data_IF_486352495539
#
_entry.id   IF_486352495539
#
_cell.length_a   1.000
_cell.length_b   1.000
_cell.length_c   1.000
_cell.angle_alpha   90.00
_cell.angle_beta   90.00
_cell.angle_gamma   90.00
#
_symmetry.space_group_name_H-M   'P 1'
#
loop_
_entity.id
_entity.type
_entity.pdbx_description
1 polymer ?
#
# COMPACT_ATOMS: atom_id res chain seq x y z
N UNK A 1 2.74 -40.15 -31.45
CA UNK A 1 3.27 -38.99 -30.58
C UNK A 1 2.51 -37.69 -30.77
N UNK A 2 2.26 -37.15 -29.49
CA UNK A 2 1.43 -36.28 -29.71
C UNK A 2 2.76 -34.69 -28.62
N UNK A 3 2.89 -33.75 -29.44
CA UNK A 3 4.17 -33.17 -28.88
C UNK A 3 3.14 -31.44 -27.90
N UNK A 4 3.13 -31.85 -27.05
CA UNK A 4 2.96 -31.17 -25.81
C UNK A 4 3.40 -29.82 -26.07
N UNK A 5 2.66 -28.61 -26.73
CA UNK A 5 3.12 -27.48 -26.65
C UNK A 5 3.71 -26.95 -24.93
N UNK A 6 4.34 -26.50 -24.89
CA UNK A 6 4.72 -25.75 -23.77
C UNK A 6 4.28 -24.42 -23.80
N UNK A 7 2.94 -24.28 -23.05
CA UNK A 7 2.75 -22.86 -22.70
C UNK A 7 3.54 -22.46 -21.74
N UNK A 8 4.26 -21.63 -22.09
CA UNK A 8 5.69 -20.28 -21.30
C UNK A 8 3.97 -19.66 -20.75
N UNK A 9 4.10 -19.81 -19.46
CA UNK A 9 3.83 -18.91 -18.17
C UNK A 9 4.45 -17.75 -18.38
N UNK A 10 3.26 -16.71 -19.07
CA UNK A 10 3.86 -15.33 -18.72
C UNK A 10 3.39 -14.86 -18.09
N UNK A 11 4.89 -14.96 -16.60
CA UNK A 11 4.11 -14.02 -15.72
C UNK A 11 4.12 -13.50 -15.59
N UNK A 12 2.61 -12.37 -14.97
CA UNK A 12 2.49 -11.35 -15.62
C UNK A 12 2.87 -10.06 -14.98
N UNK A 13 3.81 -10.00 -15.93
CA UNK A 13 4.37 -8.19 -16.15
C UNK A 13 3.87 -7.65 -15.72
N UNK A 14 4.06 -7.13 -14.52
CA UNK A 14 3.49 -5.67 -13.36
C UNK A 14 4.33 -4.38 -14.41
N UNK A 15 2.99 -3.73 -15.09
CA UNK A 15 3.03 -2.27 -15.50
C UNK A 15 3.76 -1.48 -14.38
N UNK A 16 4.69 -0.90 -14.92
CA UNK A 16 5.59 0.50 -14.24
C UNK A 16 4.55 1.64 -14.22
N UNK A 17 4.55 1.86 -12.90
CA UNK A 17 3.43 3.43 -12.85
C UNK A 17 3.32 4.42 -13.62
N UNK A 18 4.32 4.45 -14.66
CA UNK A 18 4.67 5.90 -15.30
C UNK A 18 4.09 5.36 -17.16
N UNK A 19 3.67 3.52 -17.05
CA UNK A 19 3.22 3.39 -18.42
C UNK A 19 1.70 3.10 -18.02
N UNK A 20 1.38 3.51 -16.91
CA UNK A 20 0.28 3.41 -16.67
C UNK A 20 -1.06 4.84 -16.97
N UNK A 21 -1.76 4.11 -18.45
CA UNK A 21 -2.60 5.16 -19.40
C UNK A 21 -3.83 5.75 -18.40
N UNK A 22 -4.52 6.65 -18.46
CA UNK A 22 -5.94 7.31 -17.81
C UNK A 22 -7.02 6.10 -18.92
N UNK A 23 -6.31 4.62 -19.60
CA UNK A 23 -7.51 4.10 -20.04
C UNK A 23 -7.77 2.90 -18.85
N UNK A 24 -6.23 2.84 -18.07
CA UNK A 24 -6.33 2.01 -17.15
C UNK A 24 -7.01 2.20 -15.91
N UNK A 25 -7.37 3.50 -15.83
CA UNK A 25 -8.41 3.75 -14.50
C UNK A 25 -9.41 3.00 -14.54
N UNK A 26 -9.93 2.30 -15.33
CA UNK A 26 -10.97 1.19 -15.12
C UNK A 26 -10.81 -0.09 -14.54
N UNK A 27 -9.33 -0.73 -14.10
CA UNK A 27 -9.17 -1.14 -13.22
C UNK A 27 -9.55 -1.77 -11.78
N UNK A 28 -9.26 -0.51 -11.16
CA UNK A 28 -10.25 0.25 -9.71
C UNK A 28 -11.61 -0.24 -10.08
N UNK A 29 -12.49 -0.18 -11.37
CA UNK A 29 -14.14 -0.34 -10.84
C UNK A 29 -14.03 -1.83 -11.49
N UNK A 30 -13.14 -1.90 -12.66
CA UNK A 30 -13.04 -4.04 -12.95
C UNK A 30 -12.76 -4.65 -11.56
N UNK A 31 -11.97 -4.35 -10.80
CA UNK A 31 -11.78 -4.84 -9.06
C UNK A 31 -12.10 -4.44 -8.17
N UNK A 32 -13.54 -4.04 -7.97
CA UNK A 32 -13.96 -2.82 -7.12
C UNK A 32 -14.78 -3.92 -5.76
N UNK A 33 -15.18 -5.18 -6.16
CA UNK A 33 -15.39 -6.38 -4.90
C UNK A 33 -14.43 -6.65 -4.08
N UNK A 34 -13.22 -7.12 -5.52
CA UNK A 34 -11.78 -7.06 -4.50
C UNK A 34 -11.12 -6.47 -3.96
N UNK A 35 -11.33 -5.12 -4.35
CA UNK A 35 -10.12 -3.88 -3.84
C UNK A 35 -11.09 -3.77 -2.34
N UNK A 36 -12.61 -3.45 -2.11
CA UNK A 36 -13.22 -3.33 -0.75
C UNK A 36 -13.13 -4.79 -0.31
N UNK A 37 -13.52 -5.53 -0.50
CA UNK A 37 -12.97 -7.05 0.55
C UNK A 37 -11.41 -6.76 1.14
N UNK A 38 -10.53 -6.36 0.28
CA UNK A 38 -9.04 -6.45 0.40
C UNK A 38 -9.10 -5.11 1.40
N UNK A 39 -9.84 -3.98 1.26
CA UNK A 39 -9.68 -3.10 2.19
C UNK A 39 -10.88 -3.09 3.23
N UNK A 40 -11.58 -4.58 3.88
CA UNK A 40 -11.93 -4.21 5.27
C UNK A 40 -10.64 -4.94 5.61
N UNK A 41 -10.31 -5.91 4.98
CA UNK A 41 -9.03 -7.11 5.84
C UNK A 41 -7.98 -6.05 6.21
N UNK A 42 -7.49 -4.76 5.35
CA UNK A 42 -6.29 -4.13 5.82
C UNK A 42 -6.75 -2.82 6.44
N UNK A 43 -8.49 -2.99 7.13
CA UNK A 43 -8.65 -2.18 8.04
C UNK A 43 -8.51 -3.07 9.45
N UNK A 44 -9.04 -4.05 9.34
CA UNK A 44 -8.46 -4.70 10.93
C UNK A 44 -6.96 -5.49 10.63
N UNK A 45 -6.32 -5.25 9.63
CA UNK A 45 -4.37 -5.09 10.65
C UNK A 45 -4.40 -3.94 10.91
N UNK A 46 -5.32 -2.93 10.57
CA UNK A 46 -4.53 -1.68 11.43
C UNK A 46 -5.44 -1.73 12.57
N UNK A 47 -6.10 -2.48 13.23
CA UNK A 47 -6.59 -2.54 13.78
C UNK A 47 -7.73 -1.68 14.33
N UNK A 48 -8.81 -1.52 13.21
CA UNK A 48 -9.85 -0.88 12.87
C UNK A 48 -9.78 0.49 12.44
N UNK A 49 -8.60 0.75 12.32
CA UNK A 49 -8.22 2.20 12.66
C UNK A 49 -8.37 3.49 10.84
N UNK A 50 -9.27 3.96 10.49
CA UNK A 50 -9.91 4.29 9.11
C UNK A 50 -9.16 5.43 9.15
N UNK A 51 -8.11 5.41 7.92
CA UNK A 51 -7.72 6.72 7.25
C UNK A 51 -8.07 6.83 6.18
N UNK A 52 -8.80 8.51 5.90
CA UNK A 52 -9.58 9.46 5.00
C UNK A 52 -8.35 9.86 4.24
N UNK A 53 -8.56 9.77 2.82
CA UNK A 53 -7.28 10.93 2.58
C UNK A 53 -7.98 12.61 1.27
N UNK A 54 -7.57 13.23 1.64
CA UNK A 54 -8.11 13.99 0.44
C UNK A 54 -7.71 13.94 -0.91
N UNK A 55 -7.57 14.66 -1.85
CA UNK A 55 -7.27 14.45 -3.21
C UNK A 55 -6.17 14.79 -3.08
N UNK A 56 -5.49 15.82 -2.99
CA UNK A 56 -4.32 16.31 -2.93
C UNK A 56 -3.26 14.78 -2.22
N UNK A 57 -3.52 14.66 -1.28
CA UNK A 57 -2.65 13.56 -0.22
C UNK A 57 -2.74 12.53 -1.47
N UNK A 58 -3.92 12.01 -1.83
CA UNK A 58 -3.57 10.56 -2.51
C UNK A 58 -2.45 10.95 -3.98
N UNK A 59 -3.47 11.89 -4.79
CA UNK A 59 -2.60 12.71 -5.90
C UNK A 59 -0.83 12.28 -5.50
N UNK A 60 -0.61 13.44 -4.38
CA UNK A 60 1.07 13.51 -3.97
C UNK A 60 1.62 11.96 -3.96
N UNK A 61 0.72 11.28 -3.05
CA UNK A 61 1.09 9.65 -3.14
C UNK A 61 1.73 9.19 -4.22
N UNK A 62 0.48 9.20 -5.15
CA UNK A 62 0.77 8.67 -6.80
C UNK A 62 1.78 8.95 -7.42
N UNK A 63 2.24 10.48 -7.26
CA UNK A 63 3.28 11.12 -8.26
C UNK A 63 4.57 10.41 -7.49
N UNK A 64 3.97 10.21 -5.95
CA UNK A 64 6.17 10.07 -5.82
C UNK A 64 6.14 8.29 -6.08
N UNK A 65 5.43 7.90 -6.90
CA UNK A 65 5.19 6.27 -6.91
C UNK A 65 5.15 6.23 -8.64
N UNK A 66 6.19 7.82 -9.21
CA UNK A 66 6.22 7.36 -10.87
C UNK A 66 4.66 7.36 -11.84
N UNK A 67 3.74 7.37 -11.47
CA UNK A 67 2.18 7.51 -11.89
C UNK A 67 2.47 9.00 -12.59
N UNK A 68 1.65 8.85 -13.89
CA UNK A 68 1.83 10.20 -14.58
C UNK A 68 0.70 11.31 -14.53
N UNK A 69 0.81 12.55 -13.95
CA UNK A 69 -0.38 13.51 -13.38
C UNK A 69 -1.68 13.14 -14.02
N UNK A 70 -1.88 12.89 -15.15
CA UNK A 70 -3.22 12.83 -15.67
C UNK A 70 -3.75 11.60 -14.72
N UNK A 71 -2.90 10.62 -14.53
CA UNK A 71 -3.13 9.33 -13.71
C UNK A 71 -3.41 9.83 -12.46
N UNK A 72 -2.43 10.21 -11.68
CA UNK A 72 -2.64 10.80 -10.18
C UNK A 72 -3.81 11.51 -9.85
N UNK A 73 -4.51 12.56 -11.00
CA UNK A 73 -5.38 13.51 -10.61
C UNK A 73 -6.77 12.47 -10.73
N UNK A 74 -6.79 11.74 -11.38
CA UNK A 74 -7.80 11.05 -11.36
C UNK A 74 -8.22 9.90 -10.65
N UNK A 75 -7.09 9.27 -9.56
CA UNK A 75 -7.20 8.21 -8.58
C UNK A 75 -8.16 8.55 -7.24
N UNK A 76 -8.27 8.99 -6.55
CA UNK A 76 -8.78 9.60 -5.68
C UNK A 76 -10.70 9.62 -6.02
N UNK A 77 -10.67 10.29 -7.24
CA UNK A 77 -12.33 10.24 -7.53
C UNK A 77 -12.37 8.50 -7.47
N UNK A 78 -11.66 7.96 -8.54
CA UNK A 78 -12.02 6.75 -8.89
C UNK A 78 -11.98 5.91 -7.50
N UNK A 79 -11.25 5.70 -6.42
CA UNK A 79 -11.30 5.07 -5.25
C UNK A 79 -12.65 5.20 -4.32
N UNK A 80 -12.65 6.78 -4.60
CA UNK A 80 -14.21 7.22 -3.81
C UNK A 80 -15.35 6.76 -4.80
N UNK A 81 -15.61 6.15 -5.32
CA UNK A 81 -16.33 5.67 -6.06
C UNK A 81 -16.74 4.13 -5.83
N UNK A 82 -15.97 3.19 -5.26
CA UNK A 82 -15.37 1.51 -4.68
C UNK A 82 -16.91 2.44 -3.28
N UNK A 83 -16.90 3.42 -2.45
CA UNK A 83 -17.92 3.74 -1.95
C UNK A 83 -17.32 2.75 -0.53
N UNK A 84 -16.48 2.29 -0.37
CA UNK A 84 -15.65 1.24 0.16
C UNK A 84 -15.85 1.65 2.24
N UNK A 85 -16.16 3.13 2.34
CA UNK A 85 -16.06 3.95 3.75
C UNK A 85 -16.89 5.38 3.54
N UNK A 86 -17.65 5.44 4.47
CA UNK A 86 -18.69 6.88 4.26
C UNK A 86 -18.29 7.89 5.54
N UNK A 87 -18.19 8.96 5.50
CA UNK A 87 -18.48 9.99 6.55
C UNK A 87 -20.03 9.68 6.65
N UNK A 88 -20.12 9.57 7.99
CA UNK A 88 -21.26 10.06 8.84
C UNK A 88 -21.53 11.47 9.26
N UNK A 89 -22.52 12.66 8.77
CA UNK A 89 -22.81 13.66 8.84
C UNK A 89 -24.05 14.19 9.64
N UNK A 90 -24.69 14.64 10.03
CA UNK A 90 -26.11 15.64 9.66
C UNK A 90 -26.19 16.22 8.26
N UNK A 91 -25.45 16.68 7.67
CA UNK A 91 -26.05 17.12 6.35
C UNK A 91 -25.92 15.56 5.25
N UNK A 92 -25.61 14.44 5.43
CA UNK A 92 -25.72 13.49 4.65
C UNK A 92 -24.51 12.52 4.57
N UNK A 93 -24.62 11.28 3.80
CA UNK A 93 -23.21 10.15 3.26
C UNK A 93 -22.51 10.63 2.73
N UNK A 94 -20.82 10.58 2.69
CA UNK A 94 -20.31 11.22 1.61
C UNK A 94 -19.08 9.75 1.29
N UNK A 95 -18.81 9.52 0.15
CA UNK A 95 -17.84 8.46 0.05
C UNK A 95 -16.49 8.48 0.70
N UNK A 96 -15.59 8.22 1.13
CA UNK A 96 -14.59 8.42 0.87
C UNK A 96 -13.06 7.45 0.50
N UNK A 97 -12.08 8.15 0.29
CA UNK A 97 -11.07 7.79 0.15
C UNK A 97 -10.41 7.10 1.02
N UNK A 98 -9.56 5.99 1.25
CA UNK A 98 -8.99 5.49 2.33
C UNK A 98 -7.37 5.35 1.88
N UNK A 99 -6.21 4.90 3.10
CA UNK A 99 -5.04 4.45 2.69
C UNK A 99 -5.05 3.29 2.38
N UNK A 100 -6.37 2.18 2.92
CA UNK A 100 -6.75 0.40 2.57
C UNK A 100 -6.86 0.73 1.58
N UNK A 101 -7.82 1.25 0.55
CA UNK A 101 -8.46 1.20 -0.32
C UNK A 101 -7.26 1.43 -2.10
N UNK A 102 -6.38 2.58 -1.44
CA UNK A 102 -5.48 3.68 -1.48
C UNK A 102 -4.24 2.35 -2.45
N UNK A 103 -4.05 1.82 -1.51
CA UNK A 103 -3.00 0.71 -1.73
C UNK A 103 -3.12 -0.25 -2.95
N UNK A 104 -4.42 -1.02 -2.62
CA UNK A 104 -5.09 -2.21 -3.37
C UNK A 104 -5.69 -1.44 -4.64
N UNK A 105 -5.49 -0.08 -4.94
CA UNK A 105 -6.03 0.33 -5.99
C UNK A 105 -4.61 0.46 -6.76
N UNK A 106 -3.76 1.21 -6.52
CA UNK A 106 -2.38 1.32 -6.61
C UNK A 106 -1.87 0.28 -7.37
N UNK A 107 -1.76 -1.18 -6.49
CA UNK A 107 -1.78 -2.45 -7.08
C UNK A 107 -2.06 -2.85 -7.99
N UNK A 108 -3.79 -2.61 -8.28
CA UNK A 108 -4.67 -2.75 -9.12
C UNK A 108 -4.40 -1.60 -10.26
N UNK A 109 -3.93 -1.22 -10.52
CA UNK A 109 -3.75 -0.07 -11.87
C UNK A 109 -2.57 -0.72 -12.03
N UNK A 110 -1.31 -0.92 -11.35
CA UNK A 110 -0.16 -1.79 -12.03
C UNK A 110 -0.70 -3.23 -12.79
N UNK A 111 -1.49 -3.78 -12.53
CA UNK A 111 -2.12 -5.09 -13.14
C UNK A 111 -1.87 -6.47 -12.47
N UNK A 112 -1.76 -6.21 -11.08
CA UNK A 112 -2.14 -6.69 -9.77
C UNK A 112 -3.35 -6.93 -9.60
N UNK A 113 -3.32 -8.64 -9.67
CA UNK A 113 -4.99 -9.22 -10.12
C UNK A 113 -5.10 -10.36 -8.41
N UNK A 114 -4.54 -10.62 -7.90
CA UNK A 114 -4.13 -11.14 -6.75
C UNK A 114 -3.11 -10.52 -5.52
N UNK A 115 -4.34 -9.72 -4.79
CA UNK A 115 -3.69 -9.07 -4.03
C UNK A 115 -3.62 -9.71 -2.75
N UNK A 116 -4.26 -10.66 -2.51
CA UNK A 116 -3.34 -11.75 -1.14
C UNK A 116 -2.04 -12.63 -1.36
N UNK A 117 -1.51 -12.44 -2.61
CA UNK A 117 -0.08 -12.75 -2.90
C UNK A 117 0.74 -11.46 -3.57
N UNK A 118 0.72 -10.80 -3.15
CA UNK A 118 0.96 -9.64 -4.24
C UNK A 118 2.47 -9.19 -3.49
N UNK A 119 2.87 -9.46 -2.42
CA UNK A 119 4.15 -9.19 -1.51
C UNK A 119 4.53 -10.80 -1.45
N UNK A 120 4.52 -11.88 -1.57
CA UNK A 120 4.09 -13.09 -1.28
C UNK A 120 6.00 -13.29 -1.49
N UNK A 121 7.24 -12.63 -2.33
CA UNK A 121 8.38 -12.82 -2.62
C UNK A 121 8.46 -12.13 -1.25
N UNK A 122 8.24 -11.24 -0.59
CA UNK A 122 9.00 -10.11 0.37
C UNK A 122 9.06 -11.31 1.81
N UNK A 123 9.91 -10.83 2.56
CA UNK A 123 10.27 -11.77 3.66
C UNK A 123 11.15 -11.34 4.41
N UNK A 124 11.66 -12.23 5.99
CA UNK A 124 12.41 -11.58 6.65
C UNK A 124 14.15 -11.29 6.46
N UNK A 125 14.35 -12.16 5.25
CA UNK A 125 15.76 -12.17 4.70
C UNK A 125 15.53 -12.07 3.66
N UNK A 126 15.25 -10.80 3.07
CA UNK A 126 15.20 -10.02 1.91
C UNK A 126 14.28 -8.49 1.72
N UNK A 127 13.78 -8.15 3.22
CA UNK A 127 12.97 -7.20 3.03
C UNK A 127 14.15 -5.95 3.11
N UNK A 128 15.05 -5.89 4.00
CA UNK A 128 16.41 -5.33 4.32
C UNK A 128 16.99 -4.71 2.90
N UNK A 129 17.08 -5.49 2.26
CA UNK A 129 17.80 -5.65 0.61
C UNK A 129 16.72 -5.07 -0.31
N UNK A 130 15.56 -5.05 -0.20
CA UNK A 130 14.45 -4.73 -1.33
C UNK A 130 14.25 -3.37 -0.42
N UNK A 131 14.40 -2.66 0.45
CA UNK A 131 14.66 -1.55 0.89
C UNK A 131 15.37 -0.54 0.41
N UNK A 132 16.96 -1.43 0.37
CA UNK A 132 17.95 -0.36 0.32
C UNK A 132 18.22 -0.42 -1.31
N UNK A 133 17.88 -1.07 -2.03
CA UNK A 133 17.80 -1.17 -3.55
C UNK A 133 16.55 0.11 -4.04
N UNK A 134 15.66 0.06 -3.05
CA UNK A 134 14.47 0.91 -3.33
C UNK A 134 14.46 2.44 -2.67
N UNK A 135 15.44 2.31 -2.06
CA UNK A 135 15.64 3.82 -1.24
C UNK A 135 15.45 5.26 -1.70
N UNK A 136 15.21 5.18 -3.11
CA UNK A 136 15.02 6.68 -3.50
C UNK A 136 13.47 6.80 -3.44
N UNK A 137 12.96 5.55 -4.49
CA UNK A 137 11.32 5.41 -3.72
C UNK A 137 10.76 5.65 -2.64
N UNK A 138 11.40 5.02 -1.65
CA UNK A 138 10.94 5.45 -0.07
C UNK A 138 11.35 6.46 0.13
N UNK A 139 12.02 7.08 -0.48
CA UNK A 139 12.71 8.50 0.36
C UNK A 139 11.45 9.61 -0.38
N UNK A 140 11.01 9.33 -1.27
CA UNK A 140 10.04 10.09 -2.26
C UNK A 140 8.92 10.06 -1.63
N UNK A 141 8.32 8.47 -1.47
CA UNK A 141 7.23 8.54 -0.36
C UNK A 141 7.07 8.91 0.79
N UNK A 142 8.33 8.66 1.39
CA UNK A 142 8.18 9.70 2.35
C UNK A 142 8.04 11.10 2.72
N UNK A 143 8.31 11.75 1.53
CA UNK A 143 8.53 13.53 1.40
C UNK A 143 6.76 13.86 1.33
N UNK A 144 6.23 12.54 0.25
CA UNK A 144 4.35 12.75 -0.37
C UNK A 144 3.39 12.67 1.08
N UNK A 145 3.94 11.46 2.04
CA UNK A 145 3.08 11.22 3.18
C UNK A 145 2.45 12.47 3.87
N UNK A 146 1.37 12.64 4.40
CA UNK A 146 1.00 13.26 5.50
C UNK A 146 1.52 13.30 6.80
N UNK A 147 2.10 14.88 7.05
CA UNK A 147 3.48 14.82 7.89
C UNK A 147 2.80 14.44 9.52
N UNK A 148 0.93 14.10 9.60
CA UNK A 148 0.61 13.80 11.48
C UNK A 148 1.36 12.30 10.87
N UNK A 149 1.61 11.46 10.33
CA UNK A 149 1.83 10.26 10.43
C UNK A 149 2.94 9.42 10.71
N UNK A 150 4.41 10.57 11.01
CA UNK A 150 5.54 10.39 11.74
C UNK A 150 4.97 10.74 13.03
N UNK A 151 4.00 10.94 13.88
CA UNK A 151 3.47 11.25 15.27
C UNK A 151 2.73 10.40 15.75
N UNK A 152 2.24 9.35 15.16
CA UNK A 152 1.19 8.02 15.02
C UNK A 152 1.93 6.93 15.40
N UNK A 153 2.49 5.99 16.24
CA UNK A 153 2.56 4.47 16.30
C UNK A 153 1.97 3.53 16.57
N UNK A 154 2.08 2.66 15.91
CA UNK A 154 1.18 1.31 16.30
C UNK A 154 2.13 0.50 16.42
N UNK A 155 1.98 -0.58 16.80
CA UNK A 155 2.88 -1.98 17.04
C UNK A 155 3.26 -2.14 16.35
N UNK A 156 4.77 -3.00 16.06
CA UNK A 156 5.51 -3.53 15.47
C UNK A 156 4.38 -5.12 14.62
N UNK A 157 3.74 -5.56 15.58
CA UNK A 157 2.75 -6.36 15.18
C UNK A 157 1.34 -5.47 13.98
N UNK A 158 1.21 -4.76 14.27
CA UNK A 158 0.34 -4.01 13.38
C UNK A 158 0.80 -3.79 12.22
N UNK A 159 2.18 -3.37 12.38
CA UNK A 159 2.93 -3.21 10.96
C UNK A 159 3.61 -4.54 10.21
N UNK A 160 3.03 -5.66 10.80
CA UNK A 160 3.46 -7.16 10.06
C UNK A 160 2.08 -7.34 9.55
N UNK A 161 1.15 -7.22 10.61
CA UNK A 161 -0.43 -7.76 10.34
C UNK A 161 -0.59 -7.00 8.85
N UNK A 162 -0.15 -5.86 8.52
CA UNK A 162 -0.53 -5.07 6.97
C UNK A 162 0.28 -5.49 6.31
N UNK A 163 1.50 -5.79 6.12
CA UNK A 163 2.41 -6.62 5.15
C UNK A 163 2.08 -7.53 4.85
N UNK A 164 1.40 -8.52 6.29
CA UNK A 164 0.70 -10.11 5.99
C UNK A 164 -0.07 -9.70 5.31
N UNK A 165 -1.17 -9.15 5.27
CA UNK A 165 -2.75 -9.15 4.64
C UNK A 165 -2.15 -9.02 2.75
N UNK A 166 -1.33 -8.48 2.72
CA UNK A 166 -0.82 -8.72 1.43
C UNK A 166 0.19 -9.73 0.48
N UNK A 167 0.22 -10.77 1.69
CA UNK A 167 1.27 -12.31 1.51
C UNK A 167 2.79 -11.82 1.93
N UNK A 168 2.81 -10.79 2.94
CA UNK A 168 4.37 -10.61 2.91
C UNK A 168 4.81 -11.80 4.43
N UNK A 169 5.88 -12.34 4.74
CA UNK A 169 6.26 -12.91 5.84
C UNK A 169 7.27 -12.65 6.38
N UNK A 170 6.87 -11.44 7.10
CA UNK A 170 7.94 -10.36 8.07
C UNK A 170 7.36 -10.09 9.33
N UNK A 171 8.59 -10.42 10.14
CA UNK A 171 8.01 -10.59 11.94
C UNK A 171 8.32 -9.03 12.20
N UNK A 172 7.43 -9.08 13.61
CA UNK A 172 7.28 -7.90 14.06
C UNK A 172 8.50 -7.13 14.36
N UNK A 173 9.33 -8.43 15.15
CA UNK A 173 10.69 -7.52 15.25
C UNK A 173 11.69 -7.22 14.71
N UNK A 174 11.72 -7.77 13.30
CA UNK A 174 12.53 -7.02 11.99
C UNK A 174 11.94 -5.59 12.01
N UNK A 175 10.67 -5.15 11.96
CA UNK A 175 9.85 -3.80 11.41
C UNK A 175 10.70 -3.30 12.79
N UNK A 176 10.30 -3.90 13.81
CA UNK A 176 11.18 -2.58 14.83
C UNK A 176 12.17 -2.07 14.81
N UNK A 177 12.66 -3.38 14.53
CA UNK A 177 14.84 -2.95 14.62
C UNK A 177 14.95 -2.17 13.25
N UNK A 178 14.45 -2.33 12.05
CA UNK A 178 14.91 -1.48 10.70
C UNK A 178 14.49 -0.51 10.43
N UNK A 179 13.44 0.17 11.66
CA UNK A 179 12.61 1.07 11.66
C UNK A 179 13.64 2.33 11.75
N UNK A 180 14.64 2.73 12.42
CA UNK A 180 15.69 3.66 12.86
C UNK A 180 16.61 3.88 11.79
N UNK A 181 16.94 2.86 10.79
CA UNK A 181 17.87 2.61 9.96
C UNK A 181 16.92 3.52 8.63
N UNK A 182 16.08 3.77 8.16
CA UNK A 182 15.26 4.35 7.11
C UNK A 182 15.10 5.67 8.03
N UNK A 183 15.69 6.30 8.95
CA UNK A 183 15.45 7.64 9.94
C UNK A 183 14.56 7.87 10.43
N UNK A 184 13.35 6.89 10.69
CA UNK A 184 11.95 6.73 11.09
C UNK A 184 11.80 6.53 12.51
N UNK A 185 10.72 6.66 13.06
CA UNK A 185 10.69 6.61 14.75
C UNK A 185 10.24 5.58 14.81
N UNK A 186 11.20 4.67 15.91
CA UNK A 186 10.50 3.74 17.05
C UNK A 186 10.46 4.26 18.37
N UNK A 187 9.53 3.23 19.05
CA UNK A 187 9.33 3.86 20.40
C UNK A 187 9.42 2.87 21.68
N UNK A 188 9.20 3.66 22.58
CA UNK A 188 9.14 2.51 23.54
C UNK A 188 8.22 3.35 24.94
N UNK A 189 7.37 2.71 25.09
CA UNK A 189 6.90 3.20 26.34
C UNK A 189 7.44 2.62 28.06
N UNK A 190 6.74 3.56 29.04
CA UNK A 190 7.04 3.04 30.28
C UNK A 190 6.71 1.37 30.87
N UNK A 191 5.53 1.01 30.48
CA UNK A 191 5.31 -0.24 29.76
C UNK A 191 6.19 -1.21 29.36
N UNK A 192 7.02 -0.80 28.04
CA UNK A 192 8.17 -1.92 27.15
C UNK A 192 7.21 -1.99 26.38
N UNK A 193 6.14 -1.23 25.71
CA UNK A 193 5.23 -1.26 24.52
C UNK A 193 6.14 -0.66 23.75
N UNK A 194 6.22 -1.89 22.32
CA UNK A 194 7.13 -1.34 21.47
C UNK A 194 6.22 -0.15 20.38
N UNK A 195 6.55 0.71 19.64
CA UNK A 195 5.99 0.95 18.38
C UNK A 195 6.64 1.89 17.75
N UNK A 196 6.23 1.31 16.22
CA UNK A 196 6.78 1.99 14.96
C UNK A 196 5.73 3.34 14.68
N UNK A 197 6.29 4.17 14.07
CA UNK A 197 5.45 4.90 13.52
C UNK A 197 4.96 4.63 12.25
N UNK A 198 3.53 5.43 12.06
CA UNK A 198 2.36 4.92 10.92
C UNK A 198 3.32 5.27 9.45
N UNK A 199 3.68 6.83 9.51
CA UNK A 199 4.96 6.90 7.97
C UNK A 199 6.04 6.00 7.93
N UNK A 200 6.63 5.37 8.87
CA UNK A 200 7.21 4.26 8.53
C UNK A 200 6.60 2.73 7.55
N UNK A 201 5.90 2.26 8.61
CA UNK A 201 4.76 1.13 7.57
C UNK A 201 4.03 1.87 6.36
N UNK A 202 3.51 3.09 6.29
CA UNK A 202 3.42 3.46 4.40
C UNK A 202 4.25 3.60 3.95
N UNK A 203 5.70 3.77 4.39
CA UNK A 203 6.85 4.00 3.35
C UNK A 203 7.63 2.47 2.66
N UNK A 204 7.54 1.49 3.71
CA UNK A 204 7.21 0.31 3.90
C UNK A 204 6.53 -0.26 2.80
N UNK A 205 5.60 -0.51 2.84
CA UNK A 205 4.34 -0.74 2.29
C UNK A 205 3.74 -0.23 0.61
N UNK A 206 4.10 1.05 0.91
CA UNK A 206 3.95 1.38 -0.94
C UNK A 206 5.53 1.47 -1.51
N UNK A 207 6.43 1.29 -0.93
CA UNK A 207 8.06 0.58 -1.29
C UNK A 207 7.48 -0.67 -2.33
N UNK A 208 7.36 -1.22 -1.16
CA UNK A 208 6.96 -3.07 -1.18
C UNK A 208 6.34 -3.10 -2.75
N UNK A 209 4.96 -2.63 -2.53
CA UNK A 209 4.21 -2.38 -3.82
C UNK A 209 4.80 -1.81 -4.94
N UNK A 210 5.87 -1.24 -5.69
CA UNK A 210 6.62 -1.05 -6.37
C UNK A 210 7.23 -2.39 -6.79
N UNK A 211 7.69 -3.55 -6.28
CA UNK A 211 8.45 -4.13 -6.48
C UNK A 211 7.92 -5.85 -6.28
N UNK A 212 6.62 -5.94 -6.71
CA UNK A 212 5.33 -6.75 -7.12
C UNK A 212 6.16 -7.24 -7.98
N UNK A 213 5.52 -8.68 -8.52
CA UNK A 213 6.08 -9.55 -9.47
C UNK A 213 5.46 -10.89 -10.31
#
# INVERSE_FOLDING_TARGET
MQKFTDQTSTSPHIIDASMVSQNELCRISENADAIRAKGMELTDSWEGVMFALSNEEIENIALSLDFIPEVASKIHHEIKSLAYAKIQSQTGSESLATKHTMDISLLALRGVTDFDNALSHVNDNNLEKILDENRETFQKIRNAIPSYEARMNFKPETASAVLKSLGADISPELLYEICPKYNMTSVIDLENRRGVSTEFIRCVTLTLGTTVY
#
